data_IF_592099658431
#
_entry.id   IF_592099658431
#
_cell.length_a   1.000
_cell.length_b   1.000
_cell.length_c   1.000
_cell.angle_alpha   90.00
_cell.angle_beta   90.00
_cell.angle_gamma   90.00
#
_symmetry.space_group_name_H-M   'P 1'
#
loop_
_entity.id
_entity.type
_entity.pdbx_description
1 polymer ?
#
# COMPACT_ATOMS: atom_id res chain seq x y z
N UNK A 1 25.82 -17.54 -30.72
CA UNK A 1 24.86 -16.26 -30.91
C UNK A 1 24.58 -15.49 -29.85
N UNK A 2 23.49 -13.72 -29.94
CA UNK A 2 23.49 -13.54 -28.40
C UNK A 2 21.70 -14.24 -28.60
N UNK A 3 21.84 -14.44 -27.33
CA UNK A 3 20.42 -15.02 -26.60
C UNK A 3 19.70 -13.75 -26.60
N UNK A 4 18.69 -13.05 -27.41
CA UNK A 4 18.01 -11.82 -27.39
C UNK A 4 16.66 -12.21 -26.21
N UNK A 5 16.42 -13.43 -26.67
CA UNK A 5 14.80 -13.77 -25.49
C UNK A 5 15.38 -14.16 -23.71
N UNK A 6 16.64 -14.04 -23.65
CA UNK A 6 17.15 -14.30 -22.27
C UNK A 6 16.97 -13.00 -21.67
N UNK A 7 17.25 -11.73 -22.41
CA UNK A 7 17.04 -10.06 -21.99
C UNK A 7 15.73 -9.44 -22.22
N UNK A 8 14.75 -10.41 -22.85
CA UNK A 8 13.42 -10.01 -23.01
C UNK A 8 12.84 -10.69 -21.72
N UNK A 9 12.92 -11.63 -21.02
CA UNK A 9 12.41 -12.50 -20.41
C UNK A 9 13.05 -11.77 -18.78
N UNK A 10 14.47 -11.26 -18.97
CA UNK A 10 14.88 -10.79 -17.28
C UNK A 10 14.16 -9.48 -16.93
N UNK A 11 14.00 -8.50 -18.58
CA UNK A 11 12.99 -6.93 -18.94
C UNK A 11 11.35 -7.42 -18.04
N UNK A 12 11.07 -8.25 -18.59
CA UNK A 12 9.78 -8.61 -18.55
C UNK A 12 9.71 -8.90 -16.58
N UNK A 13 10.44 -9.80 -16.56
CA UNK A 13 10.45 -10.26 -14.86
C UNK A 13 10.55 -9.10 -14.23
N UNK A 14 11.74 -7.93 -13.94
CA UNK A 14 11.72 -7.25 -13.76
C UNK A 14 10.82 -6.36 -13.33
N UNK A 15 9.99 -5.49 -14.79
CA UNK A 15 9.27 -4.35 -14.92
C UNK A 15 7.86 -5.33 -13.68
N UNK A 16 7.69 -6.46 -14.30
CA UNK A 16 6.19 -7.15 -13.41
C UNK A 16 6.76 -7.25 -11.97
N UNK A 17 7.73 -7.90 -11.20
CA UNK A 17 8.20 -7.63 -10.17
C UNK A 17 8.09 -5.69 -9.44
N UNK A 18 8.55 -5.05 -10.04
CA UNK A 18 8.64 -3.65 -9.94
C UNK A 18 7.46 -2.87 -9.91
N UNK A 19 6.23 -3.31 -10.64
CA UNK A 19 5.05 -3.05 -10.96
C UNK A 19 4.62 -3.35 -9.60
N UNK A 20 4.38 -4.78 -9.23
CA UNK A 20 3.42 -5.32 -8.41
C UNK A 20 3.83 -4.82 -7.18
N UNK A 21 5.35 -4.51 -6.46
CA UNK A 21 5.30 -3.93 -5.20
C UNK A 21 4.99 -2.66 -4.94
N UNK A 22 5.58 -1.94 -6.16
CA UNK A 22 4.72 -0.41 -6.26
C UNK A 22 3.08 -0.64 -6.28
N UNK A 23 2.54 -1.12 -6.78
CA UNK A 23 1.39 -1.01 -6.29
C UNK A 23 0.55 -1.54 -5.23
N UNK A 24 0.91 -2.29 -4.68
CA UNK A 24 1.13 -3.09 -3.62
C UNK A 24 1.41 -1.99 -2.26
N UNK A 25 2.43 -1.26 -2.71
CA UNK A 25 2.62 0.00 -1.46
C UNK A 25 1.84 1.19 -1.73
N UNK A 26 1.79 1.69 -2.90
CA UNK A 26 0.91 2.54 -3.12
C UNK A 26 -0.30 2.47 -2.50
N UNK A 27 -1.22 1.13 -3.37
CA UNK A 27 -2.45 1.22 -2.24
C UNK A 27 -2.58 1.09 -0.51
N UNK A 28 -1.26 0.14 -0.12
CA UNK A 28 -0.96 0.55 1.09
C UNK A 28 -1.37 2.03 1.62
N UNK A 29 -0.91 2.92 0.77
CA UNK A 29 -1.25 4.31 1.65
C UNK A 29 -2.42 5.13 0.95
N UNK A 30 -2.98 4.53 -0.24
CA UNK A 30 -4.31 4.69 -0.23
C UNK A 30 -5.53 4.56 0.89
N UNK A 31 -5.26 3.37 1.26
CA UNK A 31 -5.74 2.64 2.02
C UNK A 31 -5.91 3.42 4.06
N UNK A 32 -4.74 3.37 3.78
CA UNK A 32 -4.22 4.39 4.87
C UNK A 32 -4.87 5.86 5.11
N UNK A 33 -5.13 6.49 3.46
CA UNK A 33 -5.91 7.93 3.43
C UNK A 33 -7.52 7.46 3.10
N UNK A 34 -8.15 6.53 3.81
CA UNK A 34 -9.45 6.43 3.77
C UNK A 34 -10.01 6.94 4.75
N UNK A 35 -10.98 8.17 4.95
CA UNK A 35 -11.64 9.25 5.59
C UNK A 35 -12.58 8.29 6.54
N UNK A 36 -12.73 8.36 7.60
CA UNK A 36 -13.86 7.86 8.69
C UNK A 36 -14.97 8.35 8.05
N UNK A 37 -15.75 7.01 8.54
CA UNK A 37 -17.10 6.80 8.01
C UNK A 37 -17.92 7.96 8.68
N UNK A 38 -18.57 8.73 8.26
CA UNK A 38 -19.40 10.00 8.83
C UNK A 38 -20.92 9.55 9.78
N UNK A 39 -20.10 9.85 11.04
CA UNK A 39 -21.47 9.60 12.41
C UNK A 39 -22.84 9.92 11.64
N UNK A 40 -23.76 9.82 11.92
CA UNK A 40 -25.41 9.98 12.12
C UNK A 40 -25.74 10.60 13.27
N UNK A 41 -25.93 11.99 13.20
CA UNK A 41 -26.43 12.77 14.05
C UNK A 41 -27.64 12.11 14.60
N UNK A 42 -28.05 12.18 15.85
CA UNK A 42 -29.65 12.20 16.71
C UNK A 42 -30.24 12.75 15.97
N UNK A 43 -30.13 13.67 15.51
CA UNK A 43 -30.91 14.66 14.16
C UNK A 43 -31.26 14.22 12.99
N UNK A 44 -30.51 12.85 12.37
CA UNK A 44 -31.02 12.60 11.05
C UNK A 44 -29.82 13.30 10.38
N UNK A 45 -29.54 13.83 10.62
CA UNK A 45 -28.40 14.82 9.91
C UNK A 45 -26.96 14.22 9.74
N UNK A 46 -26.14 14.20 8.88
CA UNK A 46 -24.28 13.57 9.31
C UNK A 46 -23.86 14.97 9.76
N UNK A 47 -22.40 14.14 10.40
CA UNK A 47 -21.77 15.42 10.92
C UNK A 47 -21.45 15.74 10.12
N UNK A 48 -21.05 17.53 9.74
CA UNK A 48 -20.44 19.05 8.30
C UNK A 48 -19.11 18.00 8.48
N UNK A 49 -18.54 17.73 7.10
CA UNK A 49 -17.22 17.87 7.25
C UNK A 49 -16.72 19.09 7.93
N UNK A 50 -15.89 18.84 8.13
CA UNK A 50 -14.87 19.90 9.28
C UNK A 50 -14.07 21.11 8.18
N UNK A 51 -13.96 21.95 8.95
CA UNK A 51 -13.49 23.39 8.16
C UNK A 51 -12.57 22.56 7.12
N UNK A 52 -12.41 23.45 6.32
CA UNK A 52 -11.59 23.28 4.63
C UNK A 52 -10.32 22.89 5.19
N UNK A 53 -9.54 21.94 5.63
CA UNK A 53 -7.96 22.21 5.04
C UNK A 53 -7.08 23.31 4.67
N UNK A 54 -7.39 24.90 5.60
CA UNK A 54 -6.33 25.31 5.61
C UNK A 54 -5.98 25.79 7.02
N UNK A 55 -6.04 25.06 7.87
CA UNK A 55 -5.63 24.87 9.04
C UNK A 55 -4.17 24.24 9.26
N UNK A 56 -3.16 24.25 9.56
CA UNK A 56 -2.06 23.29 9.70
C UNK A 56 -2.04 23.20 11.34
N UNK A 57 -3.05 22.81 11.53
CA UNK A 57 -3.19 21.83 13.14
C UNK A 57 -2.93 20.05 13.08
N UNK A 58 -1.85 20.25 13.23
CA UNK A 58 -0.95 18.66 12.94
C UNK A 58 -1.13 18.10 14.38
N UNK A 59 -2.99 17.37 14.60
CA UNK A 59 -3.89 17.10 15.04
C UNK A 59 -3.74 16.11 14.77
N UNK A 60 -2.68 14.70 14.77
CA UNK A 60 -3.58 12.97 14.01
C UNK A 60 -4.19 12.95 14.51
N UNK A 61 -5.61 13.31 14.25
CA UNK A 61 -6.96 13.01 14.74
C UNK A 61 -6.76 11.24 14.20
N UNK A 62 -6.41 10.60 15.27
CA UNK A 62 -6.90 8.94 15.23
C UNK A 62 -8.19 8.89 15.51
N UNK A 63 -9.17 9.88 15.55
CA UNK A 63 -10.46 9.87 15.61
C UNK A 63 -11.00 9.44 14.28
N UNK A 64 -10.84 8.09 13.57
CA UNK A 64 -11.98 6.92 13.05
C UNK A 64 -11.43 6.80 11.60
N UNK A 65 -10.14 6.33 11.39
CA UNK A 65 -10.11 5.47 10.15
C UNK A 65 -10.76 4.55 9.97
N UNK A 66 -11.46 3.31 9.62
CA UNK A 66 -11.98 2.37 9.80
C UNK A 66 -11.08 0.91 10.01
N UNK A 67 -10.92 0.40 10.93
CA UNK A 67 -10.42 -0.94 10.99
C UNK A 67 -10.16 -1.51 9.79
N UNK A 68 -11.19 -1.89 9.33
CA UNK A 68 -11.13 -2.82 7.62
C UNK A 68 -9.57 -1.74 6.97
N UNK A 69 -9.57 -0.75 6.71
CA UNK A 69 -8.57 0.18 6.04
C UNK A 69 -7.46 0.12 6.34
N UNK A 70 -6.91 -0.06 8.14
CA UNK A 70 -5.61 0.10 8.30
C UNK A 70 -5.04 -1.71 8.65
N UNK A 71 -6.40 -2.83 8.33
CA UNK A 71 -6.14 -3.84 7.86
C UNK A 71 -5.85 -4.32 6.57
N UNK A 72 -6.79 -3.96 5.97
CA UNK A 72 -6.00 -3.31 4.49
C UNK A 72 -5.08 -3.20 4.04
N UNK A 73 -4.26 -1.92 4.72
CA UNK A 73 -3.04 -1.23 4.09
C UNK A 73 -1.70 -1.98 4.96
N UNK A 74 -1.97 -2.78 6.07
CA UNK A 74 -1.34 -3.54 6.91
C UNK A 74 -1.09 -4.89 6.03
N UNK A 75 -1.87 -5.31 5.64
CA UNK A 75 -2.14 -6.73 4.36
C UNK A 75 -0.95 -6.28 3.05
N UNK A 76 -1.51 -5.09 2.29
CA UNK A 76 -0.43 -4.88 1.44
C UNK A 76 0.88 -4.55 2.04
N UNK A 77 1.26 -4.28 2.38
CA UNK A 77 3.00 -3.78 2.95
C UNK A 77 3.38 -5.32 3.67
N UNK A 78 2.58 -6.00 4.31
CA UNK A 78 2.98 -7.46 4.24
C UNK A 78 2.75 -8.01 3.05
N UNK A 79 2.50 -8.10 2.43
CA UNK A 79 2.41 -8.62 1.16
C UNK A 79 2.99 -8.29 0.11
N UNK A 80 4.13 -6.96 -0.11
CA UNK A 80 4.88 -6.44 -0.74
C UNK A 80 6.77 -6.67 -0.05
N UNK A 81 6.35 -6.71 1.93
CA UNK A 81 7.96 -6.98 2.22
C UNK A 81 8.05 -8.40 2.09
N UNK A 82 7.27 -8.97 2.10
CA UNK A 82 7.51 -10.60 1.78
C UNK A 82 7.47 -11.02 0.16
N UNK A 83 6.78 -9.79 -0.67
CA UNK A 83 7.63 -10.37 -2.20
C UNK A 83 9.07 -9.93 -2.26
N UNK A 84 9.46 -9.03 -1.93
CA UNK A 84 10.73 -8.19 -1.39
C UNK A 84 12.03 -9.74 -0.93
N UNK A 85 11.09 -10.21 0.46
CA UNK A 85 12.06 -11.34 1.19
C UNK A 85 12.05 -11.98 0.42
N UNK A 86 11.23 -12.70 -1.03
CA UNK A 86 11.21 -13.90 -1.58
C UNK A 86 12.51 -13.67 -2.69
N UNK A 87 12.05 -12.32 -3.09
CA UNK A 87 13.28 -11.67 -4.37
C UNK A 87 14.51 -11.94 -4.16
N UNK A 88 15.21 -11.37 -2.38
CA UNK A 88 16.24 -11.28 -2.23
C UNK A 88 17.05 -12.99 -1.62
N UNK A 89 15.65 -13.77 -0.77
CA UNK A 89 15.86 -15.26 -1.03
C UNK A 89 16.59 -15.34 -2.41
N UNK A 90 15.70 -15.92 -3.19
CA UNK A 90 16.01 -16.59 -4.29
C UNK A 90 17.71 -15.67 -5.72
N UNK A 91 17.77 -14.67 -5.33
CA UNK A 91 19.47 -13.83 -5.78
C UNK A 91 20.23 -14.67 -5.07
N UNK A 92 20.51 -14.08 -3.61
CA UNK A 92 21.64 -14.70 -2.88
C UNK A 92 21.89 -15.93 -2.84
N UNK A 93 22.74 -16.61 -3.54
CA UNK A 93 22.93 -18.01 -3.16
C UNK A 93 23.41 -18.96 -1.95
N UNK A 94 23.46 -17.61 -0.90
CA UNK A 94 23.80 -18.31 0.53
C UNK A 94 22.49 -18.54 1.10
N UNK A 95 21.50 -18.10 0.90
CA UNK A 95 20.02 -18.21 1.35
C UNK A 95 19.44 -19.23 0.78
N UNK A 96 19.61 -19.73 -0.30
CA UNK A 96 18.89 -21.28 -0.63
C UNK A 96 19.93 -22.37 -1.00
N UNK A 97 19.62 -22.70 -0.47
CA UNK A 97 20.75 -24.59 -0.30
C UNK A 97 20.63 -24.71 -1.75
#
# INVERSE_FOLDING_TARGET
MIEWIAFLIVFAASLSAAAVVVTLYSLGIRFLATPAPKTRRADGTFEPDGPSRDDEDDDVDDAGRPRWATVAAYACFGMSAVCVLVGIYLIVPALHG
#
